data_IF_299616550909
#
_entry.id   IF_299616550909
#
_cell.length_a   1.000
_cell.length_b   1.000
_cell.length_c   1.000
_cell.angle_alpha   90.00
_cell.angle_beta   90.00
_cell.angle_gamma   90.00
#
_symmetry.space_group_name_H-M   'P 1'
#
loop_
_entity.id
_entity.type
_entity.pdbx_description
1 polymer ?
#
# COMPACT_ATOMS: atom_id res chain seq x y z
N UNK A 1 3.71 10.91 -2.92
CA UNK A 1 3.61 9.28 -2.25
C UNK A 1 2.67 8.80 -2.07
N UNK A 2 2.37 7.34 -2.47
CA UNK A 2 1.64 6.68 -2.45
C UNK A 2 2.06 5.18 -1.53
N UNK A 3 0.91 4.86 -0.87
CA UNK A 3 1.74 3.65 -0.02
C UNK A 3 0.89 2.44 -0.31
N UNK A 4 0.75 2.02 -1.72
CA UNK A 4 0.38 0.87 -2.30
C UNK A 4 1.27 -0.09 -1.69
N UNK A 5 1.22 -1.74 -1.83
CA UNK A 5 2.20 -2.63 -2.04
C UNK A 5 1.98 -3.87 -2.86
N UNK A 6 2.74 -4.21 -3.59
CA UNK A 6 2.80 -4.84 -4.68
C UNK A 6 1.96 -6.39 -4.23
N UNK A 7 1.86 -6.79 -3.31
CA UNK A 7 1.58 -8.17 -2.65
C UNK A 7 -0.16 -7.56 -2.57
N UNK A 8 -0.33 -6.09 -2.38
CA UNK A 8 -1.73 -6.30 -2.02
C UNK A 8 -3.28 -6.93 -3.53
N UNK A 9 -2.01 -6.45 -4.57
CA UNK A 9 -3.27 -7.20 -5.67
C UNK A 9 -1.71 -7.45 -7.00
N UNK A 10 -2.29 -8.44 -8.48
CA UNK A 10 -2.11 -8.28 -8.84
C UNK A 10 -1.78 -6.98 -10.11
N UNK A 11 -2.55 -6.00 -10.01
CA UNK A 11 -2.52 -5.04 -10.46
C UNK A 11 -1.48 -4.29 -10.47
N UNK A 12 -1.63 -4.08 -9.06
CA UNK A 12 -0.40 -3.14 -8.12
C UNK A 12 1.11 -3.77 -8.56
N UNK A 13 1.26 -5.47 -8.58
CA UNK A 13 2.56 -5.14 -8.86
C UNK A 13 2.57 -5.20 -10.34
N UNK A 14 1.72 -5.28 -11.23
CA UNK A 14 2.01 -4.88 -12.43
C UNK A 14 2.34 -3.42 -12.87
N UNK A 15 1.79 -2.37 -12.02
CA UNK A 15 2.12 -1.50 -12.08
C UNK A 15 3.99 -0.75 -11.86
N UNK A 16 4.62 -1.67 -10.29
CA UNK A 16 6.17 -1.77 -10.30
C UNK A 16 6.63 -2.63 -11.04
N UNK A 17 6.43 -3.73 -12.11
CA UNK A 17 6.94 -4.48 -12.48
C UNK A 17 7.10 -3.78 -14.21
N UNK A 18 6.14 -3.02 -14.17
CA UNK A 18 5.92 -2.66 -16.00
C UNK A 18 7.61 -1.58 -16.35
N UNK A 19 7.88 -2.39 -17.45
CA UNK A 19 9.42 -1.88 -17.55
C UNK A 19 9.42 -0.66 -18.65
N UNK A 20 8.25 -0.65 -19.40
CA UNK A 20 7.83 0.19 -21.01
C UNK A 20 7.49 1.70 -19.83
N UNK A 21 6.87 1.96 -18.92
CA UNK A 21 6.64 2.70 -18.14
C UNK A 21 7.67 3.97 -17.98
N UNK A 22 7.62 5.26 -17.77
CA UNK A 22 8.25 6.50 -17.36
C UNK A 22 8.96 6.06 -16.04
N UNK A 23 9.75 6.38 -15.61
CA UNK A 23 10.08 6.38 -14.41
C UNK A 23 11.15 7.87 -14.42
N UNK A 24 10.98 8.17 -12.81
CA UNK A 24 12.22 9.14 -12.41
C UNK A 24 13.35 8.19 -11.38
N UNK A 25 14.44 8.93 -12.55
CA UNK A 25 16.00 8.67 -12.13
C UNK A 25 16.04 7.06 -12.13
N UNK A 26 15.75 6.29 -13.35
CA UNK A 26 15.43 4.60 -13.06
C UNK A 26 14.99 3.92 -12.39
N UNK A 27 14.01 4.47 -11.32
CA UNK A 27 13.43 3.89 -10.37
C UNK A 27 12.49 3.26 -10.36
N UNK A 28 12.24 2.18 -10.42
CA UNK A 28 10.87 1.32 -10.72
C UNK A 28 9.35 1.53 -9.40
N UNK A 29 9.81 1.76 -8.32
CA UNK A 29 9.22 2.27 -7.66
C UNK A 29 8.34 3.68 -7.70
N UNK A 30 8.92 4.40 -8.92
CA UNK A 30 8.00 5.84 -9.64
C UNK A 30 7.77 5.45 -10.85
N UNK A 31 6.34 6.57 -11.09
CA UNK A 31 5.87 6.17 -12.74
C UNK A 31 5.21 7.73 -13.01
N UNK A 32 5.95 7.83 -13.87
CA UNK A 32 5.46 9.35 -14.01
C UNK A 32 4.09 9.29 -14.40
N UNK A 33 3.48 10.31 -14.19
CA UNK A 33 2.00 10.84 -14.27
C UNK A 33 1.46 11.85 -15.50
N UNK A 34 2.56 12.59 -14.87
CA UNK A 34 2.21 13.94 -15.87
C UNK A 34 3.79 14.14 -16.47
N UNK A 35 3.74 15.53 -16.91
CA UNK A 35 5.25 15.94 -17.30
C UNK A 35 6.45 16.22 -15.90
N UNK A 36 5.70 16.99 -15.11
CA UNK A 36 6.54 17.55 -13.84
C UNK A 36 5.96 16.27 -12.64
N UNK A 37 5.15 15.39 -12.88
CA UNK A 37 4.38 14.60 -11.64
C UNK A 37 4.45 12.84 -11.50
N UNK A 38 5.30 12.89 -10.60
CA UNK A 38 5.37 11.50 -10.28
C UNK A 38 4.73 10.76 -9.18
N UNK A 39 4.26 9.88 -9.34
CA UNK A 39 3.99 9.25 -8.41
C UNK A 39 5.15 7.78 -7.71
N UNK A 40 5.14 7.66 -6.37
CA UNK A 40 6.43 7.00 -5.66
C UNK A 40 5.58 6.26 -4.72
N UNK A 41 6.04 5.03 -5.15
CA UNK A 41 5.19 3.81 -4.46
C UNK A 41 7.05 3.34 -3.12
N UNK A 42 7.09 4.28 -2.44
CA UNK A 42 8.30 3.58 -1.32
C UNK A 42 7.89 1.94 -0.56
N UNK A 43 6.84 1.81 0.18
CA UNK A 43 6.62 0.94 0.94
C UNK A 43 6.30 -0.30 -0.38
N UNK A 44 6.67 -0.62 -1.70
CA UNK A 44 5.90 -1.50 -2.67
C UNK A 44 6.42 -2.89 -2.64
N UNK A 45 7.63 -2.98 -1.93
CA UNK A 45 8.30 -4.47 -1.45
C UNK A 45 7.61 -4.92 -0.50
N UNK A 46 7.28 -3.95 0.69
CA UNK A 46 6.96 -4.42 2.23
C UNK A 46 5.70 -5.51 1.93
N UNK A 47 5.35 -6.60 2.81
CA UNK A 47 4.50 -7.17 3.18
C UNK A 47 3.78 -7.02 4.10
N UNK A 48 1.92 -7.43 4.21
CA UNK A 48 1.12 -6.86 5.87
C UNK A 48 2.29 -7.02 7.03
N UNK A 49 2.66 -7.81 6.93
CA UNK A 49 3.33 -8.28 8.85
C UNK A 49 4.46 -7.05 8.52
N UNK A 50 5.57 -6.86 7.62
CA UNK A 50 6.81 -5.32 7.88
C UNK A 50 6.15 -4.03 8.05
N UNK A 51 4.43 -4.09 7.69
CA UNK A 51 4.03 -2.94 8.38
C UNK A 51 3.80 -3.07 10.17
N UNK A 52 3.27 -4.02 10.12
CA UNK A 52 2.90 -4.09 11.83
C UNK A 52 4.27 -4.54 12.76
N UNK A 53 5.27 -4.83 12.31
CA UNK A 53 6.22 -5.03 12.76
C UNK A 53 6.89 -3.14 12.75
N UNK A 54 7.28 -2.65 11.83
CA UNK A 54 7.44 -1.18 11.96
C UNK A 54 7.01 -0.53 12.91
N UNK A 55 5.39 -0.68 12.78
CA UNK A 55 4.45 0.08 13.79
C UNK A 55 4.70 -0.30 15.09
N UNK A 56 5.30 -1.77 15.43
CA UNK A 56 5.61 -2.29 17.09
C UNK A 56 6.64 -1.67 17.17
N UNK A 57 7.75 -1.60 16.81
CA UNK A 57 9.24 -0.86 16.71
C UNK A 57 9.58 0.55 16.97
N UNK A 58 8.49 1.41 15.83
CA UNK A 58 8.96 2.39 15.72
C UNK A 58 7.65 3.42 16.71
N UNK A 59 6.67 2.79 16.67
CA UNK A 59 5.84 3.04 17.77
C UNK A 59 4.87 4.48 17.19
N UNK A 60 4.27 4.04 15.58
CA UNK A 60 3.90 4.94 15.26
C UNK A 60 1.91 5.18 15.30
N UNK A 61 1.66 6.12 15.48
CA UNK A 61 0.07 6.15 15.28
C UNK A 61 -0.61 5.72 13.81
N UNK A 62 -1.54 5.08 14.29
CA UNK A 62 -2.58 4.12 13.88
C UNK A 62 -4.00 3.93 14.31
N UNK A 63 -4.82 3.68 13.41
CA UNK A 63 -6.51 3.44 13.23
C UNK A 63 -6.54 2.04 14.39
N UNK A 64 -6.85 2.61 15.92
CA UNK A 64 -7.36 1.47 16.90
C UNK A 64 -8.38 0.52 16.75
N UNK A 65 -9.28 0.96 15.41
CA UNK A 65 -10.00 -0.46 14.64
C UNK A 65 -9.25 -1.52 14.66
N UNK A 66 -7.98 -1.82 13.94
CA UNK A 66 -7.14 -3.00 13.56
C UNK A 66 -6.95 -3.22 14.94
N UNK A 67 -7.17 -3.11 16.16
CA UNK A 67 -7.11 -3.92 17.63
C UNK A 67 -8.32 -4.39 17.83
N UNK A 68 -8.79 -3.68 17.32
CA UNK A 68 -10.71 -4.60 17.70
C UNK A 68 -10.63 -5.64 16.81
N UNK A 69 -10.55 -5.50 15.46
CA UNK A 69 -10.51 -6.87 14.55
C UNK A 69 -9.17 -7.66 15.01
N UNK A 70 -7.82 -7.17 15.45
CA UNK A 70 -7.26 -8.74 15.88
C UNK A 70 -7.54 -8.99 17.46
N UNK A 71 -8.62 -8.22 18.11
CA UNK A 71 -9.48 -8.84 19.41
C UNK A 71 -9.92 -9.91 18.78
N UNK A 72 -11.23 -9.44 17.89
CA UNK A 72 -12.23 -10.49 17.33
C UNK A 72 -11.43 -11.21 16.90
N UNK A 73 -10.44 -11.75 16.32
CA UNK A 73 -9.64 -13.08 15.65
C UNK A 73 -9.65 -12.46 14.04
N UNK A 74 -9.48 -11.42 13.54
CA UNK A 74 -9.54 -11.30 12.45
C UNK A 74 -8.61 -11.59 11.61
N UNK A 75 -7.66 -12.25 10.82
CA UNK A 75 -6.35 -12.85 10.60
C UNK A 75 -6.27 -10.91 9.57
N UNK A 76 -4.83 -10.75 9.95
CA UNK A 76 -4.08 -9.80 9.49
C UNK A 76 -4.35 -9.27 8.01
N UNK A 77 -4.22 -10.31 7.12
CA UNK A 77 -4.72 -10.44 5.54
C UNK A 77 -5.99 -10.06 5.59
N UNK A 78 -6.70 -9.99 6.37
CA UNK A 78 -8.46 -10.05 6.29
C UNK A 78 -8.77 -8.39 6.82
N UNK A 79 -7.82 -8.08 7.67
CA UNK A 79 -7.84 -6.67 7.95
C UNK A 79 -8.26 -5.18 7.11
N UNK A 80 -9.14 -5.31 6.53
CA UNK A 80 -9.19 -4.16 5.26
C UNK A 80 -10.58 -3.65 5.76
N UNK A 81 -10.34 -2.34 5.70
CA UNK A 81 -11.70 -1.20 5.87
C UNK A 81 -12.16 -0.46 4.34
N UNK A 82 -12.81 -1.10 3.89
CA UNK A 82 -13.68 -0.37 3.07
C UNK A 82 -14.22 1.31 3.16
N UNK A 83 -13.89 2.33 2.17
CA UNK A 83 -14.40 3.26 2.62
C UNK A 83 -16.13 3.52 2.50
N UNK A 84 -17.05 3.88 4.04
CA UNK A 84 -18.31 3.79 4.01
C UNK A 84 -19.17 4.43 2.90
N UNK A 85 -18.55 4.92 1.84
CA UNK A 85 -19.54 5.89 0.87
C UNK A 85 -18.05 5.84 -0.67
N UNK A 86 -17.47 4.38 -0.72
CA UNK A 86 -16.86 4.26 -2.19
C UNK A 86 -17.26 4.18 -2.99
N UNK A 87 -17.43 5.06 -4.64
CA UNK A 87 -17.60 4.41 -5.60
C UNK A 87 -17.46 3.00 -5.74
N UNK A 88 -16.96 2.46 -5.33
CA UNK A 88 -16.46 0.96 -5.79
C UNK A 88 -17.99 0.33 -5.00
N UNK A 89 -19.29 0.80 -4.45
CA UNK A 89 -19.97 -0.07 -3.74
C UNK A 89 -21.33 0.08 -4.44
N UNK A 90 -21.23 0.28 -5.61
CA UNK A 90 -22.09 -0.10 -6.56
C UNK A 90 -21.87 -1.12 -7.50
#
# INVERSE_FOLDING_TARGET
LIGIRADESLHRFKTIKNRAKKKLDDKYWTTQMQSDVYMAYPLYDWRTPDIWIANSRFNWDYNCIYDLMHKAGVPLSQQRLCQPFGDEQR
#
